data_IF_272560238687
#
_entry.id   IF_272560238687
#
_cell.length_a   1.000
_cell.length_b   1.000
_cell.length_c   1.000
_cell.angle_alpha   90.00
_cell.angle_beta   90.00
_cell.angle_gamma   90.00
#
_symmetry.space_group_name_H-M   'P 1'
#
loop_
_entity.id
_entity.type
_entity.pdbx_description
1 polymer ?
#
# COMPACT_ATOMS: atom_id res chain seq x y z
N UNK A 1 -13.08 0.32 -16.02
CA UNK A 1 -12.08 -0.62 -14.86
C UNK A 1 -11.16 -0.23 -15.79
N UNK A 2 -9.73 -0.67 -15.16
CA UNK A 2 -8.54 -0.46 -15.22
C UNK A 2 -8.24 -1.69 -16.15
N UNK A 3 -7.41 -2.24 -17.26
CA UNK A 3 -6.64 -3.49 -17.50
C UNK A 3 -5.81 -3.80 -16.53
N UNK A 4 -6.02 -4.89 -16.72
CA UNK A 4 -4.76 -5.79 -15.68
C UNK A 4 -3.17 -5.50 -16.05
N UNK A 5 -2.20 -4.84 -15.34
CA UNK A 5 -1.31 -4.23 -15.75
C UNK A 5 -0.62 -5.97 -16.20
N UNK A 6 0.61 -5.73 -17.40
CA UNK A 6 1.28 -6.55 -17.64
C UNK A 6 2.35 -6.74 -16.37
N UNK A 7 2.84 -8.44 -16.38
CA UNK A 7 4.24 -7.97 -15.48
C UNK A 7 5.52 -6.91 -15.63
N UNK A 8 5.85 -6.71 -16.68
CA UNK A 8 6.69 -5.50 -17.23
C UNK A 8 5.90 -4.44 -16.65
N UNK A 9 5.22 -3.81 -17.30
CA UNK A 9 4.00 -2.71 -15.98
C UNK A 9 4.42 -2.73 -14.70
N UNK A 10 3.51 -3.93 -14.29
CA UNK A 10 4.10 -3.81 -12.59
C UNK A 10 5.43 -3.39 -12.17
N UNK A 11 6.69 -4.14 -13.28
CA UNK A 11 7.73 -3.90 -12.49
C UNK A 11 8.61 -2.35 -12.50
N UNK A 12 7.66 -2.27 -13.99
CA UNK A 12 8.24 -0.19 -14.30
C UNK A 12 7.69 0.43 -12.94
N UNK A 13 6.70 0.12 -13.26
CA UNK A 13 5.71 0.92 -11.81
C UNK A 13 6.39 0.97 -10.34
N UNK A 14 6.93 0.20 -9.95
CA UNK A 14 7.42 -0.20 -8.71
C UNK A 14 8.81 0.54 -9.37
N UNK A 15 9.92 0.27 -10.19
CA UNK A 15 11.04 0.78 -9.94
C UNK A 15 10.84 2.67 -10.35
N UNK A 16 9.78 2.99 -11.24
CA UNK A 16 9.44 4.22 -11.14
C UNK A 16 9.12 5.21 -10.35
N UNK A 17 8.28 4.20 -8.98
CA UNK A 17 8.45 5.00 -7.67
C UNK A 17 9.85 4.83 -6.82
N UNK A 18 10.50 4.01 -7.24
CA UNK A 18 11.73 4.04 -6.27
C UNK A 18 12.57 5.35 -6.79
N UNK A 19 12.56 5.88 -8.45
CA UNK A 19 13.49 6.29 -9.16
C UNK A 19 12.89 7.77 -9.41
N UNK A 20 11.42 7.89 -8.49
CA UNK A 20 11.36 9.03 -8.84
C UNK A 20 10.62 9.71 -10.11
N UNK A 21 10.51 8.92 -11.24
CA UNK A 21 10.22 9.04 -12.37
C UNK A 21 8.90 8.70 -12.48
N UNK A 22 7.81 8.27 -11.98
CA UNK A 22 6.51 8.14 -11.88
C UNK A 22 5.72 9.79 -11.64
N UNK A 23 4.97 9.80 -12.84
CA UNK A 23 4.34 11.20 -12.21
C UNK A 23 3.41 10.94 -11.45
N UNK A 24 3.29 12.42 -10.91
CA UNK A 24 2.35 12.68 -9.83
C UNK A 24 0.84 11.88 -10.11
N UNK A 25 0.24 12.13 -11.19
CA UNK A 25 -1.52 12.01 -11.92
C UNK A 25 -1.23 10.51 -12.36
N UNK A 26 -0.20 9.46 -11.88
CA UNK A 26 0.02 8.21 -12.02
C UNK A 26 -0.01 7.49 -11.17
N UNK A 27 0.34 8.35 -10.00
CA UNK A 27 0.29 7.78 -8.50
C UNK A 27 -0.88 7.42 -7.81
N UNK A 28 -1.87 6.85 -8.35
CA UNK A 28 -3.20 6.61 -7.60
C UNK A 28 -3.14 5.48 -7.15
N UNK A 29 -4.49 5.00 -6.05
CA UNK A 29 -4.58 4.49 -5.49
C UNK A 29 -4.46 2.62 -5.91
N UNK A 30 -4.92 2.35 -7.21
CA UNK A 30 -4.39 1.30 -7.73
C UNK A 30 -2.80 1.14 -8.00
N UNK A 31 -2.07 1.95 -8.30
CA UNK A 31 -0.73 2.35 -8.41
C UNK A 31 -0.20 2.13 -6.77
N UNK A 32 -0.55 2.89 -5.83
CA UNK A 32 -0.16 2.44 -4.49
C UNK A 32 -0.17 1.15 -4.32
N UNK A 33 -1.41 0.49 -4.27
CA UNK A 33 -1.12 -1.32 -4.29
C UNK A 33 -0.54 -2.20 -5.36
N UNK A 34 -0.24 -1.60 -6.48
CA UNK A 34 0.60 -2.50 -7.37
C UNK A 34 1.98 -2.28 -7.22
N UNK A 35 2.31 -1.18 -6.71
CA UNK A 35 4.14 -1.25 -6.15
C UNK A 35 4.04 -1.81 -5.08
N UNK A 36 3.35 -1.75 -3.82
CA UNK A 36 3.19 -2.24 -2.71
C UNK A 36 3.61 -3.93 -2.67
N UNK A 37 2.63 -4.53 -3.64
CA UNK A 37 2.56 -5.99 -3.84
C UNK A 37 4.12 -6.37 -4.79
N UNK A 38 4.20 -5.64 -5.91
CA UNK A 38 5.83 -6.20 -6.29
C UNK A 38 7.16 -6.05 -5.39
N UNK A 39 6.91 -4.94 -4.33
CA UNK A 39 8.21 -4.35 -3.59
C UNK A 39 7.43 -5.62 -2.18
N UNK A 40 6.72 -6.19 -2.00
CA UNK A 40 6.38 -7.44 -0.80
C UNK A 40 7.03 -7.95 -1.51
N UNK A 41 7.13 -8.66 -2.94
CA UNK A 41 7.22 -9.42 -3.13
C UNK A 41 8.34 -10.10 -3.64
N UNK A 42 9.30 -8.84 -4.07
CA UNK A 42 10.72 -8.92 -4.35
C UNK A 42 12.17 -8.07 -3.42
N UNK A 43 11.37 -7.60 -2.05
CA UNK A 43 11.88 -7.32 -1.43
C UNK A 43 11.77 -8.74 0.28
N UNK A 44 12.86 -8.56 1.11
CA UNK A 44 12.62 -9.46 2.61
C UNK A 44 11.44 -8.22 3.60
N UNK A 45 11.66 -8.40 4.43
CA UNK A 45 11.11 -7.86 6.03
C UNK A 45 11.66 -6.48 6.25
N UNK A 46 12.35 -6.02 5.59
CA UNK A 46 12.41 -4.58 5.67
C UNK A 46 11.49 -3.58 4.72
N UNK A 47 11.03 -4.16 4.75
CA UNK A 47 10.21 -3.68 3.62
C UNK A 47 9.21 -2.13 4.40
N UNK A 48 9.00 -3.10 5.68
CA UNK A 48 8.43 -2.22 6.65
C UNK A 48 8.74 -0.92 7.16
N UNK A 49 10.66 -0.91 7.48
CA UNK A 49 10.95 0.19 7.86
C UNK A 49 11.59 1.18 6.46
N UNK A 50 11.41 0.22 5.53
CA UNK A 50 11.75 1.50 4.18
C UNK A 50 10.87 2.00 3.63
N UNK A 51 9.44 1.32 3.96
CA UNK A 51 8.61 1.83 2.59
C UNK A 51 7.98 3.56 3.07
N UNK A 52 8.20 3.86 4.48
CA UNK A 52 8.08 5.10 4.72
C UNK A 52 8.61 6.58 4.53
N UNK A 53 10.17 5.66 3.75
CA UNK A 53 11.04 7.06 3.45
C UNK A 53 10.97 6.91 1.91
N UNK A 54 10.52 5.87 1.30
CA UNK A 54 10.29 5.24 0.24
C UNK A 54 9.09 6.28 -0.73
N UNK A 55 7.75 6.56 0.05
CA UNK A 55 7.02 6.96 0.06
C UNK A 55 7.26 8.98 0.19
N UNK A 56 7.70 8.89 1.55
CA UNK A 56 8.38 10.88 1.56
C UNK A 56 9.04 11.28 0.78
N UNK A 57 10.30 10.13 0.51
CA UNK A 57 11.08 11.01 -0.36
C UNK A 57 10.17 11.39 -1.91
N UNK A 58 9.70 10.25 -2.42
CA UNK A 58 8.88 10.28 -3.92
C UNK A 58 7.78 11.57 -4.02
N UNK A 59 6.67 11.60 -2.80
CA UNK A 59 5.93 12.88 -2.53
C UNK A 59 6.98 14.24 -2.49
N UNK A 60 7.85 14.34 -2.21
CA UNK A 60 8.34 15.15 -2.13
C UNK A 60 9.56 15.93 -3.45
N UNK A 61 10.26 14.89 -4.08
CA UNK A 61 10.04 14.64 -5.66
C UNK A 61 9.38 14.78 -6.85
N UNK A 62 8.34 14.65 -5.97
CA UNK A 62 7.10 15.42 -7.60
C UNK A 62 6.12 16.21 -7.20
N UNK A 63 6.93 17.23 -5.84
CA UNK A 63 6.77 18.23 -5.35
C UNK A 63 5.25 18.70 -4.51
N UNK A 64 5.21 17.61 -3.93
CA UNK A 64 4.22 17.50 -2.62
C UNK A 64 5.18 17.79 -0.81
N UNK A 65 4.63 17.71 -0.34
CA UNK A 65 5.11 17.54 1.16
C UNK A 65 4.54 16.41 2.36
N UNK A 66 5.05 16.50 3.41
CA UNK A 66 4.48 15.52 3.69
C UNK A 66 4.53 16.33 5.40
N UNK A 67 3.63 16.54 6.28
CA UNK A 67 3.48 17.16 6.80
C UNK A 67 2.26 16.66 7.90
N UNK A 68 1.26 17.53 9.06
CA UNK A 68 0.37 16.75 9.67
C UNK A 68 -0.98 16.55 9.23
N UNK A 69 -0.89 17.08 7.45
CA UNK A 69 -2.31 17.42 7.46
C UNK A 69 -2.23 16.67 5.69
N UNK A 70 -0.96 16.72 4.98
CA UNK A 70 -1.03 16.24 3.57
C UNK A 70 0.26 14.69 3.40
N UNK A 71 0.15 14.35 2.81
CA UNK A 71 1.27 13.76 2.32
C UNK A 71 1.24 12.66 2.96
N UNK A 72 2.80 11.88 3.08
CA UNK A 72 2.76 10.66 4.04
C UNK A 72 2.00 10.18 5.28
N UNK A 73 1.13 9.30 5.31
CA UNK A 73 0.45 8.34 6.23
C UNK A 73 0.84 6.66 7.12
N UNK A 74 1.49 7.36 8.10
CA UNK A 74 1.90 6.22 8.88
C UNK A 74 1.13 4.62 8.78
N UNK A 75 -0.21 5.11 9.32
CA UNK A 75 -1.01 4.26 9.80
C UNK A 75 -1.72 3.70 8.75
N UNK A 76 -2.06 4.12 7.88
CA UNK A 76 -2.24 3.66 6.45
C UNK A 76 -1.20 3.18 5.59
N UNK A 77 -0.17 3.28 5.60
CA UNK A 77 0.87 2.89 5.08
C UNK A 77 0.91 1.15 5.25
N UNK A 78 1.11 1.70 7.09
CA UNK A 78 1.36 0.48 7.88
C UNK A 78 0.16 -1.16 7.19
N UNK A 79 -0.87 -0.50 7.34
CA UNK A 79 -2.31 -1.35 7.54
C UNK A 79 -1.96 -1.51 6.24
N UNK A 80 -2.03 -1.51 4.91
CA UNK A 80 -1.72 -2.11 3.60
C UNK A 80 -0.15 -3.29 3.51
N UNK A 81 0.48 -2.47 4.61
CA UNK A 81 1.68 -3.34 3.95
C UNK A 81 1.30 -5.05 4.62
N UNK A 82 0.81 -4.74 6.02
CA UNK A 82 0.11 -6.25 6.79
C UNK A 82 -0.10 -6.72 5.98
N UNK A 83 -1.66 -5.87 5.28
CA UNK A 83 -2.54 -6.86 4.57
C UNK A 83 -2.46 -7.69 3.43
N UNK A 84 -1.42 -6.52 2.11
CA UNK A 84 -0.92 -6.92 1.17
C UNK A 84 0.31 -7.85 1.47
N UNK A 85 0.80 -8.08 2.53
CA UNK A 85 2.18 -9.26 2.91
C UNK A 85 0.61 -10.59 3.13
N UNK A 86 -0.12 -10.63 3.82
CA UNK A 86 -0.61 -11.68 3.91
C UNK A 86 -1.22 -11.93 3.00
N UNK A 87 -1.85 -10.95 1.98
CA UNK A 87 -2.36 -11.50 0.33
C UNK A 87 -1.29 -12.49 -0.20
N UNK A 88 -0.16 -11.68 -0.11
CA UNK A 88 1.05 -12.36 -0.79
C UNK A 88 1.66 -14.18 -0.33
N UNK A 89 1.20 -13.78 1.17
CA UNK A 89 1.86 -15.15 1.51
C UNK A 89 0.68 -16.23 1.56
N UNK A 90 -0.53 -16.29 0.73
CA UNK A 90 -1.70 -16.80 0.48
C UNK A 90 -1.77 -17.20 -1.17
N UNK A 91 -0.92 -16.40 -1.53
CA UNK A 91 -0.63 -16.43 -3.20
C UNK A 91 -0.43 -17.48 -3.63
N UNK A 92 -0.84 -18.46 -5.07
CA UNK A 92 -0.03 -19.88 -4.76
C UNK A 92 1.31 -19.49 -5.44
N UNK A 93 1.79 -20.83 -5.22
CA UNK A 93 3.32 -20.48 -6.21
C UNK A 93 3.46 -20.11 -7.26
N UNK A 94 4.44 -19.27 -7.89
CA UNK A 94 4.72 -19.25 -9.10
C UNK A 94 3.79 -18.32 -10.25
N UNK A 95 2.80 -17.83 -9.35
CA UNK A 95 1.42 -16.53 -9.85
C UNK A 95 2.55 -15.76 -10.18
N UNK A 96 2.07 -14.91 -11.82
CA UNK A 96 2.50 -13.73 -12.21
C UNK A 96 2.10 -12.90 -11.40
N UNK A 97 2.72 -11.68 -11.68
CA UNK A 97 3.08 -10.35 -10.98
C UNK A 97 1.28 -9.67 -11.52
N UNK A 98 1.25 -10.01 -13.09
CA UNK A 98 -0.23 -9.76 -13.37
C UNK A 98 -1.19 -10.31 -12.92
N UNK A 99 -1.46 -11.06 -12.50
CA UNK A 99 -2.08 -11.81 -12.21
C UNK A 99 -2.49 -12.02 -10.84
N UNK A 100 -1.75 -11.57 -9.62
CA UNK A 100 -1.27 -11.39 -8.31
C UNK A 100 -2.09 -9.52 -8.43
N UNK A 101 -1.99 -8.94 -9.34
CA UNK A 101 -2.14 -7.67 -9.36
C UNK A 101 -3.69 -7.30 -9.50
N UNK A 102 -3.90 -8.35 -10.55
CA UNK A 102 -5.53 -8.18 -10.68
C UNK A 102 -6.48 -8.44 -9.58
N UNK A 103 -5.82 -9.63 -9.01
CA UNK A 103 -6.53 -10.75 -7.36
C UNK A 103 -6.74 -9.61 -6.55
N UNK A 104 -5.44 -9.22 -6.18
CA UNK A 104 -5.44 -7.58 -5.32
C UNK A 104 -6.53 -6.79 -5.27
N UNK A 105 -6.53 -5.81 -6.72
CA UNK A 105 -7.49 -4.90 -6.63
C UNK A 105 -8.83 -5.33 -6.70
N UNK A 106 -8.90 -6.43 -6.96
CA UNK A 106 -10.72 -7.59 -6.59
C UNK A 106 -10.60 -7.34 -5.57
N UNK A 107 -9.97 -7.61 -4.36
CA UNK A 107 -10.12 -7.47 -3.18
C UNK A 107 -10.74 -6.15 -2.43
N UNK A 108 -11.28 -6.04 -1.38
CA UNK A 108 -11.77 -4.82 -0.63
C UNK A 108 -10.85 -3.96 -0.61
N UNK A 109 -9.30 -4.13 -0.70
CA UNK A 109 -8.49 -3.30 -0.67
C UNK A 109 -8.54 -2.54 -1.66
N UNK A 110 -8.85 -2.95 -3.19
CA UNK A 110 -8.96 -2.39 -3.99
C UNK A 110 -9.60 -0.84 -4.55
N UNK A 111 -10.46 -0.56 -2.87
CA UNK A 111 -11.07 0.37 -2.59
C UNK A 111 -10.54 1.44 -1.70
N UNK A 112 -9.87 2.94 -2.29
CA UNK A 112 -9.46 3.76 -1.35
C UNK A 112 -10.14 4.11 0.36
N UNK A 113 -10.78 3.60 0.43
CA UNK A 113 -11.91 3.48 1.50
C UNK A 113 -11.94 2.47 2.42
N UNK A 114 -11.35 0.89 1.80
CA UNK A 114 -10.84 -0.17 2.97
C UNK A 114 -10.42 0.79 4.01
N UNK A 115 -9.56 1.29 4.74
CA UNK A 115 -8.73 1.27 6.06
C UNK A 115 -10.11 1.85 6.95
N UNK A 116 -11.01 2.61 5.81
CA UNK A 116 -12.35 3.27 7.33
C UNK A 116 -13.31 2.04 7.46
N UNK A 117 -12.79 0.81 7.27
CA UNK A 117 -13.68 -0.76 7.85
C UNK A 117 -12.98 -0.80 9.05
N UNK A 118 -11.89 -0.36 9.58
CA UNK A 118 -11.27 -0.52 10.73
C UNK A 118 -10.84 0.45 11.91
N UNK A 119 -10.52 1.40 11.19
CA UNK A 119 -10.59 2.88 11.97
C UNK A 119 -11.87 3.75 11.45
N UNK A 120 -12.20 4.41 12.51
CA UNK A 120 -13.74 5.61 12.32
C UNK A 120 -12.56 6.78 11.71
N UNK A 121 -13.24 7.59 11.36
CA UNK A 121 -12.71 8.73 10.51
C UNK A 121 -11.69 9.51 11.38
N UNK A 122 -12.86 10.05 12.36
CA UNK A 122 -12.21 10.92 13.19
C UNK A 122 -10.30 10.22 14.14
N UNK A 123 -10.22 8.96 14.18
CA UNK A 123 -9.21 8.26 14.64
C UNK A 123 -8.32 8.11 13.06
N UNK A 124 -8.63 8.04 11.94
CA UNK A 124 -7.65 7.55 11.05
C UNK A 124 -6.58 8.98 10.53
N UNK A 125 -8.21 9.97 10.47
CA UNK A 125 -7.56 10.80 9.82
C UNK A 125 -6.96 12.33 11.28
N UNK A 126 -6.58 11.91 12.37
CA UNK A 126 -5.75 12.07 13.74
C UNK A 126 -4.43 12.72 12.76
N UNK A 127 -3.58 14.02 13.70
CA UNK A 127 -2.03 13.69 13.56
C UNK A 127 -1.59 12.95 14.15
N UNK A 128 -1.99 12.01 15.13
CA UNK A 128 -1.14 11.16 15.68
C UNK A 128 -1.20 10.31 14.55
N UNK A 129 -2.45 9.02 14.17
CA UNK A 129 -2.47 8.38 13.11
C UNK A 129 -1.12 8.53 11.91
N UNK A 130 -1.39 9.96 11.59
CA UNK A 130 -0.67 10.14 10.13
C UNK A 130 0.92 9.96 10.56
N UNK A 131 1.23 10.23 11.95
CA UNK A 131 2.75 10.44 12.14
C UNK A 131 3.12 9.09 13.00
N UNK A 132 2.16 8.29 13.72
CA UNK A 132 2.61 7.15 13.77
C UNK A 132 1.11 6.02 13.93
N UNK A 133 1.49 4.39 14.26
CA UNK A 133 0.90 3.45 14.12
C UNK A 133 -0.26 3.99 15.33
N UNK A 134 -1.82 3.89 14.88
CA UNK A 134 -2.81 3.98 15.93
C UNK A 134 -3.38 2.64 16.05
N UNK A 135 -3.92 2.13 16.80
CA UNK A 135 -4.95 0.79 17.13
C UNK A 135 -6.13 0.90 16.19
N UNK A 136 -6.86 0.25 15.53
CA UNK A 136 -7.96 0.35 15.34
C UNK A 136 -9.09 0.23 15.73
N UNK A 137 -10.32 0.74 16.10
CA UNK A 137 -11.01 1.22 16.90
C UNK A 137 -12.25 0.62 16.40
N UNK A 138 -12.68 0.05 14.94
CA UNK A 138 -13.65 -0.13 14.52
C UNK A 138 -13.46 -2.30 14.67
N UNK A 139 -12.57 -2.07 14.62
CA UNK A 139 -12.30 -3.88 14.07
C UNK A 139 -10.91 -4.32 13.99
N UNK A 140 -10.74 -5.24 14.22
CA UNK A 140 -9.84 -5.84 13.89
C UNK A 140 -8.86 -5.80 12.95
N UNK A 141 -7.57 -5.15 12.10
CA UNK A 141 -6.79 -5.37 10.91
C UNK A 141 -6.10 -6.75 10.71
N UNK A 142 -6.88 -8.08 9.69
CA UNK A 142 -6.68 -9.09 9.25
C UNK A 142 -5.27 -8.85 9.24
N UNK A 143 -4.76 -9.87 9.56
CA UNK A 143 -2.84 -9.65 9.68
C UNK A 143 -2.51 -11.28 8.72
N UNK A 144 -1.32 -11.52 8.89
CA UNK A 144 -0.29 -12.91 8.83
C UNK A 144 -0.58 -13.51 9.97
N UNK A 145 -0.96 -15.26 10.64
CA UNK A 145 -1.59 -15.85 11.38
C UNK A 145 -3.18 -15.64 12.11
N UNK A 146 -3.70 -14.37 11.36
CA UNK A 146 -5.08 -14.32 12.26
C UNK A 146 -6.27 -14.67 11.05
N UNK A 147 -6.80 -15.54 11.81
CA UNK A 147 -8.06 -15.91 11.03
C UNK A 147 -9.09 -15.17 10.76
N UNK A 148 -9.38 -14.88 9.58
CA UNK A 148 -10.62 -14.01 9.93
C UNK A 148 -11.83 -14.28 10.33
N UNK A 149 -12.52 -14.26 11.06
CA UNK A 149 -13.78 -14.52 12.36
C UNK A 149 -14.62 -14.54 10.91
#
# INVERSE_FOLDING_TARGET
MTAPHTDAEVSALAARLLDHSLPKDQWTHAAHLTATLRLVRTRDAGLERDMPGIIQTYNVAVGGVNDDHSGYHETITQAYLTAIRAFVGALPAGISDSEACARLLATPMGDKAWPLSFWSRERLFSVAARRGWVEPDLKPLPGPGVSPA
#
